data_IF_512935157730
#
_entry.id   IF_512935157730
#
_cell.length_a   1.000
_cell.length_b   1.000
_cell.length_c   1.000
_cell.angle_alpha   90.00
_cell.angle_beta   90.00
_cell.angle_gamma   90.00
#
_symmetry.space_group_name_H-M   'P 1'
#
loop_
_entity.id
_entity.type
_entity.pdbx_description
1 polymer ?
#
# COMPACT_ATOMS: atom_id res chain seq x y z
N UNK A 1 42.62 -26.20 45.77
CA UNK A 1 41.93 -24.81 45.07
C UNK A 1 40.83 -24.67 45.64
N UNK A 2 40.98 -23.25 46.14
CA UNK A 2 39.53 -22.74 46.59
C UNK A 2 38.95 -22.04 45.84
N UNK A 3 37.41 -22.05 45.44
CA UNK A 3 36.48 -21.39 45.23
C UNK A 3 36.16 -20.14 46.03
N UNK A 4 36.65 -19.11 44.75
CA UNK A 4 35.84 -17.65 45.56
C UNK A 4 34.98 -17.19 44.78
N UNK A 5 33.56 -17.54 45.30
CA UNK A 5 32.07 -16.83 44.46
C UNK A 5 32.08 -15.49 44.70
N UNK A 6 31.81 -14.84 43.32
CA UNK A 6 31.64 -13.16 43.77
C UNK A 6 30.40 -12.95 43.96
N UNK A 7 30.08 -11.77 45.09
CA UNK A 7 28.93 -11.52 45.81
C UNK A 7 28.42 -10.46 45.33
N UNK A 8 27.51 -10.92 44.51
CA UNK A 8 26.50 -10.08 43.49
C UNK A 8 26.15 -9.24 44.34
N UNK A 9 26.13 -7.79 44.53
CA UNK A 9 25.66 -6.61 45.43
C UNK A 9 24.67 -5.83 44.41
N UNK A 10 23.18 -6.17 45.00
CA UNK A 10 22.24 -5.27 43.90
C UNK A 10 22.26 -3.92 43.92
N UNK A 11 22.14 -3.04 42.33
CA UNK A 11 22.40 -1.76 42.23
C UNK A 11 21.50 -1.03 43.24
N UNK A 12 22.70 0.35 43.39
CA UNK A 12 22.18 1.19 44.78
C UNK A 12 20.06 1.95 43.87
N UNK A 13 19.56 2.51 44.74
CA UNK A 13 18.37 2.98 44.54
C UNK A 13 18.43 3.87 43.62
N UNK A 14 18.00 4.63 42.36
CA UNK A 14 17.78 5.58 41.20
C UNK A 14 17.25 6.62 42.26
N UNK A 15 17.86 7.96 41.78
CA UNK A 15 17.50 8.99 42.82
C UNK A 15 16.29 9.15 42.41
N UNK A 16 15.17 10.05 43.37
CA UNK A 16 14.27 10.79 43.01
C UNK A 16 14.30 11.79 41.45
N UNK A 17 14.83 12.25 41.18
CA UNK A 17 15.35 12.80 39.89
C UNK A 17 16.16 12.25 38.66
N UNK A 18 16.82 11.46 39.11
CA UNK A 18 16.65 10.15 38.00
C UNK A 18 15.15 9.36 37.41
N UNK A 19 14.53 8.82 38.79
CA UNK A 19 13.04 8.39 38.46
C UNK A 19 11.84 9.23 37.75
N UNK A 20 12.28 10.45 38.14
CA UNK A 20 11.66 11.78 37.51
C UNK A 20 11.90 11.65 35.40
N UNK A 21 12.90 11.75 35.09
CA UNK A 21 13.72 11.72 34.02
C UNK A 21 13.27 10.51 33.07
N UNK A 22 13.58 9.14 33.98
CA UNK A 22 13.06 7.75 33.24
C UNK A 22 11.94 7.82 32.94
N UNK A 23 11.03 8.81 33.61
CA UNK A 23 9.31 8.97 33.28
C UNK A 23 8.95 9.71 32.22
N UNK A 24 10.12 10.44 32.00
CA UNK A 24 9.64 11.72 30.88
C UNK A 24 10.13 11.04 30.12
N UNK A 25 10.85 10.19 29.70
CA UNK A 25 11.73 9.48 28.45
C UNK A 25 10.21 8.57 27.95
N UNK A 26 9.82 7.59 29.10
CA UNK A 26 9.14 6.63 28.93
C UNK A 26 7.53 7.09 28.06
N UNK A 27 7.09 8.55 28.50
CA UNK A 27 5.90 8.77 28.00
C UNK A 27 5.41 9.36 26.38
N UNK A 28 7.17 9.89 26.09
CA UNK A 28 7.26 10.23 24.35
C UNK A 28 7.19 8.79 23.63
N UNK A 29 7.14 7.69 23.96
CA UNK A 29 7.71 6.76 23.31
C UNK A 29 6.35 5.53 22.94
N UNK A 30 5.39 6.07 23.60
CA UNK A 30 3.84 5.55 23.81
C UNK A 30 2.73 6.48 22.54
N UNK A 31 3.01 7.65 22.59
CA UNK A 31 2.19 8.63 21.62
C UNK A 31 2.48 8.15 20.10
N UNK A 32 4.24 8.13 20.37
CA UNK A 32 4.67 7.86 18.47
C UNK A 32 4.06 6.29 18.21
N UNK A 33 3.94 5.49 19.27
CA UNK A 33 3.48 4.34 18.87
C UNK A 33 1.80 4.33 18.10
N UNK A 34 1.01 4.83 19.32
CA UNK A 34 -0.21 4.96 18.97
C UNK A 34 -0.86 5.98 17.42
N UNK A 35 0.15 6.73 16.93
CA UNK A 35 0.34 7.73 15.68
C UNK A 35 0.69 6.32 14.67
N UNK A 36 1.64 5.89 14.94
CA UNK A 36 1.98 4.75 13.90
C UNK A 36 1.29 3.72 13.40
N UNK A 37 0.34 2.78 14.51
CA UNK A 37 -0.38 1.66 14.67
C UNK A 37 -1.81 2.27 13.89
N UNK A 38 -2.15 3.74 14.04
CA UNK A 38 -3.45 4.51 13.17
C UNK A 38 -3.29 4.53 11.45
N UNK A 39 -1.89 5.17 11.35
CA UNK A 39 -1.37 4.89 10.04
C UNK A 39 -1.11 4.17 9.42
N UNK A 40 -0.48 2.53 10.09
CA UNK A 40 -0.78 0.98 9.28
C UNK A 40 -2.48 0.82 9.33
N UNK A 41 -3.40 1.11 10.42
CA UNK A 41 -4.41 0.92 9.94
C UNK A 41 -5.40 1.33 8.72
N UNK A 42 -4.94 2.74 8.40
CA UNK A 42 -5.31 3.19 7.32
C UNK A 42 -5.23 2.56 6.31
N UNK A 43 -3.68 2.42 6.05
CA UNK A 43 -2.97 1.56 5.05
C UNK A 43 -3.55 0.30 4.95
N UNK A 44 -3.90 0.11 5.73
CA UNK A 44 -4.27 -1.87 6.06
C UNK A 44 -5.84 -1.68 5.07
N UNK A 45 -6.99 -0.59 5.54
CA UNK A 45 -8.10 -0.75 5.08
C UNK A 45 -7.88 0.08 3.89
N UNK A 46 -7.47 0.79 2.81
CA UNK A 46 -7.15 1.25 1.62
C UNK A 46 -6.49 0.40 0.84
N UNK A 47 -5.90 -0.75 1.26
CA UNK A 47 -5.63 -2.02 0.40
C UNK A 47 -6.50 -3.18 0.33
N UNK A 48 -7.28 -3.27 1.75
CA UNK A 48 -8.39 -3.89 1.63
C UNK A 48 -9.81 -3.35 0.66
N UNK A 49 -10.07 -2.05 0.77
CA UNK A 49 -10.82 -1.48 -0.18
C UNK A 49 -10.31 -1.21 -1.92
N UNK A 50 -8.98 -1.25 -1.55
CA UNK A 50 -8.34 -1.64 -3.35
C UNK A 50 -8.57 -2.80 -4.17
N UNK A 51 -8.62 -3.84 -3.01
CA UNK A 51 -8.78 -5.35 -3.38
C UNK A 51 -10.01 -5.53 -3.10
N UNK A 52 -10.95 -4.71 -2.95
CA UNK A 52 -12.65 -5.27 -3.28
C UNK A 52 -12.88 -4.59 -4.65
N UNK A 53 -12.50 -3.16 -4.72
CA UNK A 53 -12.71 -2.54 -6.09
C UNK A 53 -11.95 -3.24 -7.13
N UNK A 54 -10.95 -4.01 -7.17
CA UNK A 54 -10.22 -4.44 -8.15
C UNK A 54 -10.52 -5.29 -8.57
N UNK A 55 -11.42 -6.34 -7.79
CA UNK A 55 -12.25 -7.53 -8.24
C UNK A 55 -13.47 -7.45 -8.95
N UNK A 56 -13.92 -6.06 -8.37
CA UNK A 56 -14.85 -6.27 -8.88
C UNK A 56 -14.92 -5.09 -10.57
N UNK A 57 -13.67 -4.48 -10.67
CA UNK A 57 -14.06 -3.90 -11.94
C UNK A 57 -12.81 -4.22 -13.12
N UNK A 58 -11.71 -5.06 -12.73
CA UNK A 58 -10.34 -5.15 -13.47
C UNK A 58 -9.92 -6.58 -13.28
N UNK A 59 -10.85 -7.63 -12.56
CA UNK A 59 -10.36 -9.38 -12.68
C UNK A 59 -10.48 -9.81 -14.24
N UNK A 60 -11.02 -9.32 -14.21
CA UNK A 60 -11.84 -9.16 -15.73
C UNK A 60 -11.05 -9.77 -16.83
N UNK A 61 -9.76 -8.72 -16.66
CA UNK A 61 -8.56 -9.01 -17.77
C UNK A 61 -7.09 -9.06 -17.12
N UNK A 62 -7.36 -8.17 -15.71
CA UNK A 62 -6.04 -8.54 -15.01
C UNK A 62 -5.79 -9.47 -13.22
N UNK A 63 -6.75 -10.33 -13.70
CA UNK A 63 -6.57 -11.30 -12.66
C UNK A 63 -5.08 -11.59 -12.24
N UNK A 64 -4.71 -12.01 -10.90
CA UNK A 64 -3.40 -12.37 -10.55
C UNK A 64 -2.48 -10.81 -11.07
N UNK A 65 -2.60 -9.53 -11.09
CA UNK A 65 -2.24 -8.91 -12.28
C UNK A 65 -1.45 -9.06 -13.77
N UNK A 66 -2.46 -10.21 -14.05
CA UNK A 66 -2.13 -10.63 -15.33
C UNK A 66 -2.50 -9.76 -16.18
N UNK A 67 -2.44 -9.89 -17.10
CA UNK A 67 -3.22 -9.22 -18.68
C UNK A 67 -4.00 -10.40 -19.96
N UNK A 68 -4.98 -10.63 -20.10
CA UNK A 68 -5.69 -12.14 -20.83
C UNK A 68 -5.53 -11.06 -22.27
N UNK A 69 -5.53 -9.34 -22.67
CA UNK A 69 -5.83 -9.23 -23.83
C UNK A 69 -4.80 -8.77 -24.41
N UNK A 70 -3.79 -8.34 -23.96
CA UNK A 70 -2.17 -8.21 -24.57
C UNK A 70 -1.20 -8.48 -23.58
N UNK A 71 -0.46 -9.70 -24.57
CA UNK A 71 0.65 -10.00 -23.95
C UNK A 71 2.00 -8.84 -23.38
N UNK A 72 2.83 -8.52 -22.12
CA UNK A 72 3.88 -7.71 -22.21
C UNK A 72 3.21 -6.38 -21.51
N UNK A 73 1.88 -6.62 -21.05
CA UNK A 73 1.09 -5.27 -20.54
C UNK A 73 0.48 -5.99 -19.25
N UNK A 74 1.20 -6.13 -18.06
CA UNK A 74 0.59 -7.00 -17.09
C UNK A 74 0.77 -5.74 -16.40
N UNK A 75 0.08 -6.11 -15.41
CA UNK A 75 0.76 -5.06 -13.69
C UNK A 75 1.78 -5.45 -12.96
N UNK A 76 2.44 -5.95 -13.36
CA UNK A 76 3.77 -6.40 -12.69
C UNK A 76 4.83 -5.33 -12.84
N UNK A 77 5.68 -5.39 -12.04
CA UNK A 77 6.61 -3.80 -12.47
C UNK A 77 7.51 -4.50 -13.57
N UNK A 78 8.23 -5.16 -14.01
CA UNK A 78 8.99 -5.03 -14.83
C UNK A 78 8.10 -5.03 -16.56
N UNK A 79 6.81 -4.91 -16.60
CA UNK A 79 6.12 -4.93 -17.38
C UNK A 79 5.21 -3.27 -17.55
N UNK A 80 5.17 -2.98 -16.29
CA UNK A 80 4.82 -1.30 -16.07
C UNK A 80 6.20 -0.43 -16.06
N UNK A 81 7.44 -1.12 -15.68
CA UNK A 81 8.51 -0.23 -15.87
C UNK A 81 8.76 0.08 -17.53
N UNK A 82 8.84 -1.33 -18.44
CA UNK A 82 8.96 -1.01 -19.67
C UNK A 82 7.80 -0.33 -20.33
N UNK A 83 6.75 -0.02 -20.07
CA UNK A 83 5.86 0.77 -20.61
C UNK A 83 5.83 1.80 -19.99
N UNK A 84 6.42 2.20 -19.35
CA UNK A 84 6.26 3.72 -18.71
C UNK A 84 5.43 4.21 -17.38
N UNK A 85 4.95 3.23 -17.16
CA UNK A 85 3.64 3.26 -16.30
C UNK A 85 3.44 2.44 -14.78
N UNK A 86 4.82 2.52 -14.35
CA UNK A 86 5.52 2.03 -13.28
C UNK A 86 5.12 3.21 -11.97
N UNK A 87 4.69 4.63 -12.44
CA UNK A 87 4.46 5.36 -11.46
C UNK A 87 3.05 5.76 -10.93
N UNK A 88 2.43 5.87 -9.63
CA UNK A 88 0.79 5.42 -9.38
C UNK A 88 0.40 6.83 -10.20
N UNK A 89 0.67 7.62 -10.62
CA UNK A 89 0.11 9.44 -11.20
C UNK A 89 0.02 8.76 -12.90
N UNK A 90 0.72 7.89 -13.12
CA UNK A 90 0.47 7.03 -14.77
C UNK A 90 -0.80 5.97 -14.81
N UNK A 91 -0.62 4.73 -13.77
CA UNK A 91 -1.57 4.17 -13.32
C UNK A 91 -2.76 4.62 -13.72
N UNK A 92 -2.71 5.87 -12.94
CA UNK A 92 -4.28 6.36 -11.95
C UNK A 92 -5.10 7.64 -13.71
N UNK A 93 -4.12 7.59 -14.45
CA UNK A 93 -4.06 8.45 -15.72
C UNK A 93 -4.49 7.30 -16.92
N UNK A 94 -4.13 6.00 -17.23
CA UNK A 94 -3.81 4.82 -17.64
C UNK A 94 -5.58 4.20 -17.44
N UNK A 95 -5.73 4.24 -16.11
CA UNK A 95 -7.31 3.87 -15.59
C UNK A 95 -8.35 4.75 -15.75
N UNK A 96 -8.13 6.33 -15.66
CA UNK A 96 -8.97 7.05 -16.47
C UNK A 96 -9.63 7.70 -17.40
N UNK A 97 -8.40 7.16 -18.26
CA UNK A 97 -8.60 7.83 -20.02
C UNK A 97 -8.52 6.71 -20.92
N UNK A 98 -8.18 5.20 -19.89
CA UNK A 98 -8.08 3.88 -21.06
C UNK A 98 -6.24 4.29 -21.96
N UNK A 99 -5.97 2.84 -22.07
CA UNK A 99 -4.83 2.93 -23.18
C UNK A 99 -5.36 1.74 -24.45
N UNK A 100 -5.41 2.03 -25.64
CA UNK A 100 -5.24 0.84 -26.37
C UNK A 100 -6.44 0.31 -26.09
N UNK A 101 -6.46 -0.81 -26.31
CA UNK A 101 -8.13 -1.80 -25.95
C UNK A 101 -8.50 -1.91 -24.41
N UNK A 102 -7.25 -1.47 -23.19
CA UNK A 102 -8.05 -0.85 -21.75
C UNK A 102 -9.13 -0.01 -21.95
N UNK A 103 -10.33 -0.26 -21.75
CA UNK A 103 -11.08 1.03 -21.63
C UNK A 103 -10.49 2.13 -20.31
N UNK A 104 -11.22 3.51 -20.36
CA UNK A 104 -11.16 4.25 -19.51
C UNK A 104 -12.57 4.11 -18.15
N UNK A 105 -12.45 4.48 -16.86
CA UNK A 105 -13.35 4.48 -16.19
C UNK A 105 -13.64 5.67 -15.26
N UNK A 106 -12.67 6.98 -16.11
CA UNK A 106 -13.01 8.19 -15.49
C UNK A 106 -14.56 8.71 -15.67
N UNK A 107 -14.92 9.71 -14.68
CA UNK A 107 -16.49 10.17 -15.74
C UNK A 107 -16.34 10.78 -16.38
N UNK A 108 -14.80 11.51 -16.51
CA UNK A 108 -14.75 12.77 -17.84
C UNK A 108 -13.89 11.91 -18.91
N UNK A 109 -13.74 10.98 -19.06
CA UNK A 109 -12.56 10.03 -19.83
C UNK A 109 -14.22 10.06 -21.71
N UNK A 110 -13.14 10.85 -22.46
CA UNK A 110 -14.08 10.93 -23.62
C UNK A 110 -12.84 10.55 -24.64
N UNK A 111 -13.40 10.06 -25.74
CA UNK A 111 -14.34 9.42 -26.65
C UNK A 111 -15.64 8.79 -26.04
N UNK A 112 -16.76 8.56 -25.90
CA UNK A 112 -17.09 7.12 -25.45
C UNK A 112 -16.56 5.53 -25.58
N UNK A 113 -16.67 5.96 -26.90
CA UNK A 113 -16.21 4.69 -27.17
C UNK A 113 -14.55 3.73 -26.79
N UNK A 114 -13.95 5.22 -26.11
CA UNK A 114 -12.47 4.45 -25.74
C UNK A 114 -12.85 4.35 -24.09
N UNK A 115 -14.18 4.37 -23.41
CA UNK A 115 -14.40 4.37 -22.10
C UNK A 115 -15.14 3.15 -21.94
N UNK A 116 -15.17 2.49 -20.56
CA UNK A 116 -16.19 1.60 -20.29
C UNK A 116 -17.82 1.67 -20.54
N UNK A 117 -18.38 0.45 -20.70
CA UNK A 117 -19.88 0.42 -20.99
C UNK A 117 -20.69 0.71 -19.63
N UNK A 118 -19.67 0.06 -18.86
CA UNK A 118 -19.99 -0.25 -17.46
C UNK A 118 -20.47 1.57 -16.95
N UNK A 119 -20.87 1.54 -15.50
CA UNK A 119 -20.43 2.40 -14.64
C UNK A 119 -19.10 3.15 -14.66
N UNK A 120 -19.08 4.78 -14.23
CA UNK A 120 -17.91 4.97 -14.18
C UNK A 120 -17.52 5.30 -12.66
N UNK A 121 -16.53 5.14 -12.80
CA UNK A 121 -15.83 5.88 -10.88
C UNK A 121 -15.38 6.96 -10.91
N UNK A 122 -15.68 7.32 -9.54
CA UNK A 122 -15.19 8.22 -8.79
C UNK A 122 -13.54 8.59 -8.87
N UNK A 123 -13.37 10.05 -8.86
CA UNK A 123 -11.61 10.27 -9.06
C UNK A 123 -10.64 9.39 -7.66
N UNK A 124 -11.64 9.12 -6.54
CA UNK A 124 -10.67 8.99 -4.91
C UNK A 124 -11.03 7.28 -5.26
N UNK A 125 -11.80 6.52 -6.22
CA UNK A 125 -12.08 5.12 -6.54
C UNK A 125 -10.94 4.63 -7.57
N UNK A 126 -10.39 5.77 -8.58
CA UNK A 126 -9.40 5.46 -9.90
C UNK A 126 -8.27 5.58 -8.65
N UNK A 127 -8.14 6.80 -7.95
CA UNK A 127 -6.95 6.88 -7.09
C UNK A 127 -6.51 5.78 -5.96
N UNK A 128 -7.72 4.81 -5.63
CA UNK A 128 -7.35 3.75 -4.92
C UNK A 128 -6.93 2.64 -5.67
N UNK A 129 -7.66 2.45 -6.36
CA UNK A 129 -6.97 1.32 -7.53
C UNK A 129 -5.75 1.60 -7.70
N UNK A 130 -5.17 2.63 -8.72
CA UNK A 130 -3.40 3.30 -8.52
C UNK A 130 -2.94 2.45 -7.91
N UNK A 131 -3.19 3.26 -6.61
CA UNK A 131 -2.42 2.80 -5.01
C UNK A 131 -2.61 1.52 -5.29
N UNK A 132 -2.95 0.86 -4.61
CA UNK A 132 -3.51 -0.88 -4.92
C UNK A 132 -2.83 -1.68 -6.04
N UNK A 133 -2.90 -0.77 -7.21
CA UNK A 133 -1.97 -2.02 -7.94
C UNK A 133 -0.27 -1.43 -8.26
N UNK A 134 -0.18 -0.52 -7.60
CA UNK A 134 0.95 -0.59 -7.35
C UNK A 134 1.82 -1.08 -5.97
N UNK A 135 1.00 -0.89 -5.06
CA UNK A 135 1.27 -1.87 -3.77
C UNK A 135 1.55 -3.53 -4.54
N UNK A 136 0.88 -3.73 -5.20
CA UNK A 136 0.68 -5.04 -5.39
C UNK A 136 2.13 -5.62 -6.81
N UNK A 137 2.13 -4.43 -7.26
CA UNK A 137 3.22 -4.59 -8.64
C UNK A 137 4.76 -4.83 -7.06
N UNK A 138 5.22 -4.02 -6.53
CA UNK A 138 5.91 -3.89 -5.74
C UNK A 138 6.31 -5.11 -4.69
N UNK A 139 4.80 -5.87 -4.46
CA UNK A 139 4.68 -7.36 -3.68
C UNK A 139 4.87 -8.57 -5.01
N UNK A 140 5.11 -8.06 -5.82
CA UNK A 140 4.84 -9.14 -7.16
C UNK A 140 3.37 -9.76 -6.92
N UNK A 141 2.37 -9.55 -6.70
CA UNK A 141 1.16 -10.07 -6.66
C UNK A 141 1.34 -11.42 -5.85
N UNK A 142 1.05 -11.48 -4.67
CA UNK A 142 1.48 -12.42 -3.64
C UNK A 142 0.34 -13.15 -3.70
N UNK A 143 -0.71 -12.97 -4.04
CA UNK A 143 -2.45 -13.66 -4.31
C UNK A 143 -3.09 -13.91 -5.20
N UNK A 144 -2.76 -14.84 -6.22
CA UNK A 144 -3.65 -14.36 -7.79
C UNK A 144 -5.13 -14.96 -7.53
#
# INVERSE_FOLDING_TARGET
LRLTHPTNHPPAPKSQKQRRELRHRGIRDEEDATSLRCLVLAETTEIERGGALFNQACIGCHDGGGNIIQPGATLFSSDLERNGADAEEEIYRITYYGKGRMPGFGENCKPRGQCTFGPRLQEEEIRLLAKFVKIQADRGWPNP
#
